data_IF_882195063674
#
_entry.id   IF_882195063674
#
_cell.length_a   1.000
_cell.length_b   1.000
_cell.length_c   1.000
_cell.angle_alpha   90.00
_cell.angle_beta   90.00
_cell.angle_gamma   90.00
#
_symmetry.space_group_name_H-M   'P 1'
#
loop_
_entity.id
_entity.type
_entity.pdbx_description
1 polymer ?
#
# COMPACT_ATOMS: atom_id res chain seq x y z
N UNK A 1 13.23 16.80 3.55
CA UNK A 1 11.90 17.09 4.74
C UNK A 1 10.57 16.44 4.05
N UNK A 2 9.99 16.11 2.84
CA UNK A 2 8.41 15.48 2.68
C UNK A 2 8.58 14.28 3.12
N UNK A 3 9.71 13.23 3.60
CA UNK A 3 9.50 11.93 3.40
C UNK A 3 9.25 11.64 4.80
N UNK A 4 8.65 12.10 5.72
CA UNK A 4 7.46 12.40 6.80
C UNK A 4 6.14 12.51 6.85
N UNK A 5 5.58 12.64 5.41
CA UNK A 5 4.43 13.18 4.93
C UNK A 5 3.32 13.03 5.92
N UNK A 6 3.21 11.44 5.51
CA UNK A 6 1.83 11.14 5.96
C UNK A 6 1.60 11.05 7.80
N UNK A 7 3.20 10.77 8.15
CA UNK A 7 3.24 10.55 9.71
C UNK A 7 2.74 12.08 10.43
N UNK A 8 3.35 13.52 9.65
CA UNK A 8 2.42 15.07 9.86
C UNK A 8 1.67 15.09 9.91
N UNK A 9 0.99 14.01 8.96
CA UNK A 9 -0.73 14.46 8.70
C UNK A 9 -1.37 13.92 9.70
N UNK A 10 -0.90 12.25 9.91
CA UNK A 10 -1.89 12.03 11.28
C UNK A 10 -1.35 12.79 12.65
N UNK A 11 -0.06 13.26 12.46
CA UNK A 11 -0.19 13.98 14.00
C UNK A 11 -0.98 15.21 14.31
N UNK A 12 -0.79 16.29 12.80
CA UNK A 12 -1.74 17.27 12.55
C UNK A 12 -3.18 16.81 12.86
N UNK A 13 -3.73 15.83 12.44
CA UNK A 13 -4.78 15.54 12.49
C UNK A 13 -5.29 14.97 13.93
N UNK A 14 -4.44 14.20 14.80
CA UNK A 14 -4.61 14.01 16.32
C UNK A 14 -4.72 15.18 16.99
N UNK A 15 -3.61 16.30 16.82
CA UNK A 15 -3.70 17.77 17.31
C UNK A 15 -4.77 18.46 17.02
N UNK A 16 -5.27 18.53 15.47
CA UNK A 16 -6.44 19.62 15.78
C UNK A 16 -7.87 18.98 16.12
N UNK A 17 -7.99 17.61 16.30
CA UNK A 17 -8.89 16.86 16.44
C UNK A 17 -9.21 16.80 17.93
N UNK A 18 -7.74 16.89 18.82
CA UNK A 18 -8.13 16.82 19.64
C UNK A 18 -8.45 18.16 20.54
N UNK A 19 -7.50 19.70 19.71
CA UNK A 19 -8.18 20.74 20.06
C UNK A 19 -9.23 21.18 19.93
N UNK A 20 -10.28 20.60 19.04
CA UNK A 20 -11.72 20.84 18.59
C UNK A 20 -12.75 19.67 19.53
N UNK A 21 -12.00 18.99 20.16
CA UNK A 21 -13.12 17.78 21.08
C UNK A 21 -12.89 18.50 21.73
N UNK A 22 -11.92 18.94 22.50
CA UNK A 22 -11.48 19.56 23.99
C UNK A 22 -12.48 20.96 23.81
N UNK A 23 -12.56 21.81 23.00
CA UNK A 23 -13.53 22.93 23.33
C UNK A 23 -15.01 23.17 22.37
N UNK A 24 -15.35 22.03 21.31
CA UNK A 24 -16.56 21.88 20.91
C UNK A 24 -17.35 20.34 21.04
N UNK A 25 -16.35 19.88 22.23
CA UNK A 25 -17.33 18.13 22.65
C UNK A 25 -16.84 17.32 21.51
N UNK A 26 -16.38 15.91 22.31
CA UNK A 26 -15.87 14.98 21.12
C UNK A 26 -17.32 14.47 20.04
N UNK A 27 -18.19 14.25 20.62
CA UNK A 27 -19.35 13.94 19.72
C UNK A 27 -19.44 14.24 18.28
N UNK A 28 -18.99 14.96 17.70
CA UNK A 28 -19.38 15.52 16.15
C UNK A 28 -17.65 14.51 15.36
N UNK A 29 -16.92 14.52 16.41
CA UNK A 29 -15.86 13.18 15.84
C UNK A 29 -15.87 11.94 15.94
N UNK A 30 -16.47 11.71 17.05
CA UNK A 30 -17.11 10.48 17.30
C UNK A 30 -17.79 9.57 16.25
N UNK A 31 -18.85 10.50 16.36
CA UNK A 31 -19.84 9.86 15.00
C UNK A 31 -18.96 9.87 13.56
N UNK A 32 -18.25 10.51 13.45
CA UNK A 32 -17.25 10.89 12.07
C UNK A 32 -16.45 9.43 12.14
N UNK A 33 -16.00 9.06 13.27
CA UNK A 33 -15.36 7.78 13.62
C UNK A 33 -15.45 6.69 13.53
N UNK A 34 -16.78 6.57 13.56
CA UNK A 34 -17.73 5.44 13.66
C UNK A 34 -18.05 5.11 12.48
N UNK A 35 -18.76 6.19 11.13
CA UNK A 35 -18.79 6.61 10.07
C UNK A 35 -17.87 5.80 9.28
N UNK A 36 -16.69 6.25 9.51
CA UNK A 36 -15.24 5.62 9.09
C UNK A 36 -14.88 4.61 9.51
N UNK A 37 -15.26 3.88 10.55
CA UNK A 37 -14.76 2.53 10.74
C UNK A 37 -16.15 1.86 10.35
N UNK A 38 -17.15 2.08 10.33
CA UNK A 38 -18.47 1.21 9.24
C UNK A 38 -17.54 1.23 7.72
N UNK A 39 -17.35 2.66 7.15
CA UNK A 39 -16.89 2.28 5.84
C UNK A 39 -15.62 1.60 6.11
N UNK A 40 -14.72 1.07 6.55
CA UNK A 40 -13.33 0.64 6.46
C UNK A 40 -13.81 -0.86 6.64
N UNK A 41 -14.79 -1.22 7.44
CA UNK A 41 -14.98 -2.81 8.19
C UNK A 41 -16.04 -3.34 6.53
N UNK A 42 -16.96 -2.35 5.90
CA UNK A 42 -17.16 -2.67 4.22
C UNK A 42 -16.56 -2.44 3.36
N UNK A 43 -15.72 -2.42 3.56
CA UNK A 43 -14.49 -1.91 2.17
C UNK A 43 -13.50 -3.01 2.16
N UNK A 44 -13.13 -3.52 3.58
CA UNK A 44 -11.89 -4.63 3.78
C UNK A 44 -13.04 -5.78 3.23
N UNK A 45 -14.01 -6.08 3.66
CA UNK A 45 -15.27 -6.85 3.64
C UNK A 45 -15.55 -7.16 1.84
N UNK A 46 -15.90 -6.20 1.69
CA UNK A 46 -16.15 -5.83 0.02
C UNK A 46 -15.07 -6.23 -0.58
N UNK A 47 -14.24 -5.97 -0.58
CA UNK A 47 -12.30 -6.30 -1.23
C UNK A 47 -12.32 -7.83 -0.89
N UNK A 48 -12.17 -8.15 0.11
CA UNK A 48 -11.84 -9.49 0.13
C UNK A 48 -13.03 -10.48 -0.88
N UNK A 49 -14.38 -10.14 -0.45
CA UNK A 49 -15.51 -10.85 -1.28
C UNK A 49 -14.87 -10.82 -3.24
N UNK A 50 -14.27 -9.43 -3.72
CA UNK A 50 -13.88 -9.10 -5.05
C UNK A 50 -13.07 -10.17 -5.58
N UNK A 51 -11.31 -10.11 -4.49
CA UNK A 51 -10.69 -11.27 -4.53
C UNK A 51 -11.26 -12.47 -4.38
N UNK A 52 -11.82 -13.30 -3.59
CA UNK A 52 -12.35 -14.11 -4.11
C UNK A 52 -13.35 -14.81 -5.37
N UNK A 53 -13.93 -13.23 -5.60
CA UNK A 53 -14.85 -14.02 -6.56
C UNK A 53 -14.12 -13.87 -7.94
N UNK A 54 -13.21 -12.89 -7.85
CA UNK A 54 -12.59 -13.14 -9.12
C UNK A 54 -11.47 -13.86 -9.23
N UNK A 55 -10.65 -14.41 -7.77
CA UNK A 55 -9.93 -15.91 -8.03
C UNK A 55 -10.40 -17.22 -8.22
N UNK A 56 -11.76 -16.73 -8.48
CA UNK A 56 -12.50 -17.98 -9.42
C UNK A 56 -13.40 -18.04 -9.97
N UNK A 57 -13.25 -16.54 -11.19
CA UNK A 57 -13.67 -16.34 -12.13
C UNK A 57 -12.49 -15.63 -13.18
N UNK A 58 -11.73 -16.53 -13.18
CA UNK A 58 -10.31 -16.37 -14.40
C UNK A 58 -11.10 -15.78 -15.47
N UNK A 59 -12.69 -15.57 -16.12
CA UNK A 59 -13.16 -15.27 -16.76
C UNK A 59 -13.87 -13.60 -16.90
N UNK A 60 -13.80 -13.20 -15.50
CA UNK A 60 -14.35 -11.44 -16.27
C UNK A 60 -13.59 -10.44 -15.84
N UNK A 61 -13.42 -10.39 -17.50
CA UNK A 61 -12.33 -8.94 -17.75
C UNK A 61 -12.90 -7.42 -17.83
N UNK A 62 -12.86 -7.40 -16.62
CA UNK A 62 -13.25 -5.81 -15.94
C UNK A 62 -12.24 -6.07 -15.20
N UNK A 63 -11.62 -4.41 -15.11
CA UNK A 63 -10.56 -4.26 -15.13
C UNK A 63 -10.39 -3.50 -13.77
N UNK A 64 -9.76 -3.86 -13.08
CA UNK A 64 -9.37 -3.31 -11.49
C UNK A 64 -9.79 -1.93 -11.24
N UNK A 65 -8.83 -0.92 -12.11
CA UNK A 65 -9.35 0.78 -12.03
C UNK A 65 -10.90 1.18 -11.72
N UNK A 66 -11.54 0.34 -12.99
CA UNK A 66 -12.89 0.15 -12.60
C UNK A 66 -14.19 -0.68 -11.59
N UNK A 67 -13.41 -1.21 -11.21
CA UNK A 67 -13.74 -2.28 -10.21
C UNK A 67 -13.52 -0.78 -8.78
N UNK A 68 -12.48 -1.00 -8.44
CA UNK A 68 -11.93 0.54 -6.81
C UNK A 68 -12.85 1.51 -7.75
N UNK A 69 -12.62 1.84 -8.72
CA UNK A 69 -13.76 3.50 -9.03
C UNK A 69 -15.23 2.78 -8.50
N UNK A 70 -15.56 1.71 -8.89
CA UNK A 70 -17.14 1.80 -8.77
C UNK A 70 -17.78 1.49 -6.75
N UNK A 71 -16.24 0.39 -6.76
CA UNK A 71 -16.33 0.63 -4.90
C UNK A 71 -16.16 2.23 -4.05
N UNK A 72 -15.00 2.33 -4.46
CA UNK A 72 -15.07 4.01 -3.69
C UNK A 72 -16.31 4.95 -3.83
N UNK A 73 -16.92 4.82 -4.89
CA UNK A 73 -18.29 5.37 -5.14
C UNK A 73 -19.31 4.55 -4.22
N UNK A 74 -19.34 3.60 -4.30
CA UNK A 74 -20.72 2.56 -2.97
C UNK A 74 -19.72 2.96 -1.70
N UNK A 75 -18.87 3.24 -1.34
CA UNK A 75 -18.49 3.30 0.03
C UNK A 75 -18.87 4.87 0.21
N UNK A 76 -18.94 5.89 -0.31
CA UNK A 76 -19.14 7.19 0.22
C UNK A 76 -20.68 7.17 0.26
N UNK A 77 -22.06 6.51 -0.04
CA UNK A 77 -22.87 6.08 0.86
C UNK A 77 -23.28 6.01 2.22
N UNK A 78 -22.30 4.63 2.33
CA UNK A 78 -22.03 3.67 3.23
C UNK A 78 -21.13 4.72 4.38
N UNK A 79 -20.46 5.57 4.49
CA UNK A 79 -19.89 6.75 5.13
C UNK A 79 -21.25 7.56 5.80
N UNK A 80 -21.68 8.34 4.63
CA UNK A 80 -22.93 9.04 4.86
C UNK A 80 -24.25 8.42 5.64
N UNK A 81 -25.07 7.05 5.14
CA UNK A 81 -25.35 6.91 6.03
C UNK A 81 -25.06 6.25 7.60
N UNK A 82 -23.99 5.61 7.70
CA UNK A 82 -23.20 5.13 8.72
C UNK A 82 -23.11 6.21 9.95
N UNK A 83 -22.65 7.21 9.40
CA UNK A 83 -22.20 8.72 10.41
C UNK A 83 -24.03 9.08 10.44
N UNK A 84 -24.51 9.30 9.77
CA UNK A 84 -26.16 9.47 10.48
C UNK A 84 -27.02 8.41 11.42
N UNK A 85 -26.51 7.35 11.10
CA UNK A 85 -27.01 6.68 12.74
C UNK A 85 -26.21 6.57 13.42
N UNK A 86 -24.75 6.70 13.62
CA UNK A 86 -24.11 6.90 14.58
C UNK A 86 -24.82 8.24 15.61
N UNK A 87 -24.74 9.42 14.81
CA UNK A 87 -25.59 10.42 15.20
C UNK A 87 -26.43 10.05 16.16
N UNK A 88 -27.36 9.36 15.55
CA UNK A 88 -28.62 9.79 15.84
C UNK A 88 -28.69 8.14 17.51
N UNK A 89 -27.82 7.50 17.08
CA UNK A 89 -27.77 6.37 18.31
C UNK A 89 -26.94 6.95 19.24
N UNK A 90 -25.95 7.90 19.25
CA UNK A 90 -25.25 8.69 20.28
C UNK A 90 -26.02 9.60 20.80
N UNK A 91 -26.88 10.44 19.90
CA UNK A 91 -27.94 11.55 20.67
C UNK A 91 -28.86 10.78 21.59
N UNK A 92 -29.30 9.48 21.30
CA UNK A 92 -30.28 8.83 21.65
C UNK A 92 -29.65 8.46 23.07
N UNK A 93 -28.38 7.83 23.54
CA UNK A 93 -28.12 7.06 24.22
C UNK A 93 -27.50 8.27 25.39
N UNK A 94 -27.07 9.58 24.94
CA UNK A 94 -26.86 10.61 25.91
C UNK A 94 -27.82 11.39 26.33
N UNK A 95 -28.65 10.95 26.33
CA UNK A 95 -30.11 12.07 26.82
C UNK A 95 -29.90 13.35 26.67
N UNK A 96 -29.47 13.75 28.12
CA UNK A 96 -29.59 15.22 27.97
C UNK A 96 -28.60 16.47 27.49
N UNK A 97 -28.45 17.52 27.46
CA UNK A 97 -27.42 18.24 27.32
C UNK A 97 -26.25 18.78 28.01
N UNK A 98 -26.66 18.69 29.12
CA UNK A 98 -25.76 19.60 30.23
C UNK A 98 -24.91 18.11 30.14
N UNK A 99 -25.61 16.82 30.18
CA UNK A 99 -24.24 15.84 30.53
C UNK A 99 -23.50 15.33 29.41
N UNK A 100 -24.21 15.85 27.83
CA UNK A 100 -23.23 15.58 26.83
C UNK A 100 -22.09 16.82 26.56
N UNK A 101 -22.18 17.78 27.43
CA UNK A 101 -21.44 19.43 27.27
C UNK A 101 -19.81 19.13 28.04
N UNK A 102 -20.65 18.13 29.16
CA UNK A 102 -19.59 17.59 30.78
C UNK A 102 -18.48 16.63 30.31
N UNK A 103 -19.50 15.64 29.37
CA UNK A 103 -18.53 14.03 29.25
C UNK A 103 -17.69 14.13 27.80
N UNK A 104 -17.79 15.03 27.21
CA UNK A 104 -17.49 14.69 25.93
C UNK A 104 -16.88 16.37 25.58
N UNK A 105 -16.18 17.36 26.16
CA UNK A 105 -15.67 18.47 26.54
C UNK A 105 -14.49 17.80 27.07
N UNK A 106 -13.85 19.45 26.95
CA UNK A 106 -12.00 19.30 28.09
C UNK A 106 -11.76 17.59 27.52
N UNK A 107 -10.47 17.72 28.76
CA UNK A 107 -9.77 17.12 28.25
C UNK A 107 -9.97 15.37 27.94
N UNK A 108 -11.14 14.92 28.48
CA UNK A 108 -12.10 13.52 28.06
C UNK A 108 -12.23 13.49 26.94
N UNK A 109 -12.85 14.41 26.53
CA UNK A 109 -12.94 15.31 24.72
C UNK A 109 -12.08 14.67 23.95
N UNK A 110 -10.75 15.50 24.23
CA UNK A 110 -9.90 14.99 23.75
C UNK A 110 -9.25 14.00 23.30
N UNK A 111 -9.30 12.99 24.70
CA UNK A 111 -8.89 11.83 24.57
C UNK A 111 -9.61 11.03 23.75
N UNK A 112 -10.59 10.93 24.05
CA UNK A 112 -11.87 10.20 23.03
C UNK A 112 -11.93 10.36 21.44
N UNK A 113 -11.52 11.74 21.29
CA UNK A 113 -11.26 11.99 19.59
C UNK A 113 -9.73 11.19 18.96
N UNK A 114 -8.99 10.30 20.18
CA UNK A 114 -7.91 9.89 19.44
C UNK A 114 -8.38 8.37 18.52
N UNK A 115 -9.55 8.14 18.89
CA UNK A 115 -10.08 7.13 18.62
C UNK A 115 -10.53 7.07 17.10
N UNK A 116 -11.60 8.04 16.40
CA UNK A 116 -11.79 8.31 15.04
C UNK A 116 -10.00 9.12 14.34
N UNK A 117 -9.30 9.45 14.98
CA UNK A 117 -7.59 9.72 14.70
C UNK A 117 -7.30 8.24 14.09
N UNK A 118 -7.51 7.40 14.88
CA UNK A 118 -6.89 6.03 14.96
C UNK A 118 -7.32 5.15 13.74
N UNK A 119 -8.38 5.33 13.29
CA UNK A 119 -9.41 4.94 12.27
C UNK A 119 -8.62 5.67 10.79
N UNK A 120 -8.78 6.85 11.15
CA UNK A 120 -8.67 8.36 9.98
C UNK A 120 -6.90 7.71 9.20
N UNK A 121 -6.13 7.52 10.04
CA UNK A 121 -4.78 7.37 10.08
C UNK A 121 -4.46 5.71 8.96
N UNK A 122 -5.24 4.21 9.60
CA UNK A 122 -5.93 3.20 8.96
C UNK A 122 -5.51 3.63 7.68
N UNK A 123 -6.93 4.46 7.17
CA UNK A 123 -7.13 4.46 5.98
C UNK A 123 -6.34 5.73 5.36
N UNK A 124 -4.99 6.46 5.43
CA UNK A 124 -4.27 7.44 5.21
C UNK A 124 -3.45 6.34 4.97
N UNK A 125 -2.92 5.89 6.03
CA UNK A 125 -1.60 4.91 5.88
C UNK A 125 -1.64 3.89 4.79
N UNK A 126 -3.15 3.02 4.62
CA UNK A 126 -2.91 2.30 3.98
C UNK A 126 -3.32 2.66 2.47
N UNK A 127 -3.69 3.91 1.99
CA UNK A 127 -4.07 4.56 0.74
C UNK A 127 -2.38 5.25 0.52
N UNK A 128 -1.87 5.74 1.41
CA UNK A 128 -0.31 5.62 0.79
C UNK A 128 0.85 4.43 0.55
N UNK A 129 0.36 3.61 1.08
CA UNK A 129 0.66 2.06 0.98
C UNK A 129 0.89 1.50 -0.63
N UNK A 130 -0.88 1.88 -0.79
CA UNK A 130 -1.54 1.25 -2.03
C UNK A 130 -0.61 1.82 -3.09
N UNK A 131 -0.57 3.20 -3.19
CA UNK A 131 -0.18 4.39 -4.01
C UNK A 131 1.38 4.13 -4.57
N UNK A 132 1.75 3.76 -3.25
CA UNK A 132 3.48 3.30 -2.95
C UNK A 132 3.95 1.82 -3.65
N UNK A 133 3.26 0.82 -3.57
CA UNK A 133 2.89 -0.31 -4.16
C UNK A 133 3.00 -0.08 -5.69
N UNK A 134 1.76 0.26 -6.07
CA UNK A 134 1.70 0.46 -7.33
C UNK A 134 2.83 1.32 -8.69
N UNK A 135 3.48 2.29 -7.66
CA UNK A 135 4.84 3.20 -8.07
C UNK A 135 6.07 2.40 -7.99
N UNK A 136 6.38 1.57 -6.97
CA UNK A 136 7.38 0.47 -6.97
C UNK A 136 7.43 -1.00 -8.18
N UNK A 137 6.02 -1.01 -8.33
CA UNK A 137 5.77 -2.25 -9.16
C UNK A 137 5.66 -1.50 -10.75
N UNK A 138 5.23 0.04 -11.23
CA UNK A 138 5.47 0.29 -12.31
C UNK A 138 7.19 0.69 -12.50
N UNK A 139 7.89 1.67 -11.31
CA UNK A 139 9.03 1.12 -11.64
C UNK A 139 9.80 0.18 -12.35
N UNK A 140 9.59 -0.96 -11.21
CA UNK A 140 9.93 -2.32 -11.63
C UNK A 140 10.19 -2.70 -12.94
N UNK A 141 8.51 -2.51 -13.32
CA UNK A 141 8.11 -2.58 -14.69
C UNK A 141 9.14 -1.68 -15.73
N UNK A 142 9.44 -0.40 -15.33
CA UNK A 142 10.09 0.01 -16.48
C UNK A 142 11.56 -0.46 -16.18
N UNK A 143 11.83 -0.59 -15.38
CA UNK A 143 13.89 -1.53 -15.64
C UNK A 143 13.43 -2.76 -16.24
N UNK A 144 12.17 -3.43 -16.43
CA UNK A 144 12.30 -4.95 -17.07
C UNK A 144 12.23 -5.03 -18.51
N UNK A 145 12.36 -3.88 -18.85
CA UNK A 145 12.09 -3.79 -20.54
C UNK A 145 13.22 -4.11 -21.17
N UNK A 146 13.50 -4.67 -22.00
CA UNK A 146 14.45 -5.05 -23.38
C UNK A 146 15.72 -3.50 -23.67
N UNK A 147 15.12 -2.69 -24.27
CA UNK A 147 15.76 -1.03 -24.19
C UNK A 147 16.08 -0.40 -22.47
N UNK A 148 16.33 -0.91 -21.66
CA UNK A 148 16.72 -0.37 -20.53
C UNK A 148 18.01 0.06 -20.73
N UNK A 149 18.84 -0.87 -21.02
CA UNK A 149 20.27 -0.31 -20.81
C UNK A 149 20.08 0.20 -22.15
N UNK A 150 19.86 0.40 -23.03
CA UNK A 150 20.11 2.01 -24.23
C UNK A 150 19.82 3.32 -23.11
N UNK A 151 19.09 3.60 -22.65
CA UNK A 151 18.43 4.64 -21.63
C UNK A 151 19.75 5.47 -21.47
N UNK A 152 20.95 4.54 -21.08
CA UNK A 152 22.43 5.17 -20.83
C UNK A 152 22.31 5.69 -19.06
N UNK A 153 21.20 5.58 -18.51
CA UNK A 153 21.03 6.35 -17.43
C UNK A 153 20.48 7.26 -16.90
N UNK A 154 19.40 8.04 -18.09
CA UNK A 154 18.14 8.68 -18.09
C UNK A 154 17.33 7.70 -17.62
N UNK A 155 17.54 7.13 -16.50
CA UNK A 155 16.18 6.49 -15.32
C UNK A 155 15.64 7.83 -14.60
N UNK A 156 13.87 7.63 -13.83
CA UNK A 156 13.88 8.51 -13.26
C UNK A 156 14.08 7.92 -12.10
N UNK A 157 14.14 8.86 -11.00
CA UNK A 157 14.69 8.78 -9.38
C UNK A 157 13.54 7.78 -9.24
N UNK A 158 13.96 6.85 -7.96
CA UNK A 158 12.84 6.06 -7.47
C UNK A 158 11.94 6.49 -6.77
N UNK A 159 10.92 5.99 -7.19
CA UNK A 159 9.74 6.68 -6.31
C UNK A 159 9.29 7.16 -4.71
N UNK A 160 9.53 8.41 -4.62
CA UNK A 160 9.48 9.00 -2.92
C UNK A 160 8.26 7.98 -2.39
N UNK A 161 7.20 8.40 -2.42
CA UNK A 161 5.95 7.44 -2.14
C UNK A 161 6.61 5.74 -1.60
N UNK A 162 7.53 5.26 -2.08
CA UNK A 162 8.05 4.28 -1.02
C UNK A 162 8.99 4.71 -0.30
N UNK A 163 9.67 5.94 0.54
CA UNK A 163 10.21 5.87 1.45
C UNK A 163 9.04 6.71 2.58
N UNK A 164 7.87 7.33 2.21
CA UNK A 164 6.75 7.28 3.29
C UNK A 164 5.85 5.50 3.17
N UNK A 165 5.59 5.09 2.54
CA UNK A 165 5.68 3.04 2.91
C UNK A 165 6.41 2.90 3.62
N UNK A 166 7.79 2.91 3.40
CA UNK A 166 8.89 2.18 4.18
C UNK A 166 9.31 2.70 5.51
N UNK A 167 8.70 4.30 5.80
CA UNK A 167 8.90 4.57 7.04
C UNK A 167 7.37 4.60 7.80
N UNK A 168 6.16 3.87 7.23
CA UNK A 168 5.18 3.75 7.93
C UNK A 168 5.38 2.11 8.34
N UNK A 169 5.78 1.29 7.58
CA UNK A 169 6.54 -0.09 7.74
C UNK A 169 7.32 -0.09 8.68
N UNK A 170 7.95 0.66 9.27
CA UNK A 170 9.03 0.87 10.32
C UNK A 170 8.48 0.98 11.65
N UNK A 171 7.60 1.43 11.38
CA UNK A 171 6.18 1.50 12.81
C UNK A 171 6.43 0.56 13.46
N UNK A 172 6.64 -0.12 14.80
CA UNK A 172 5.97 -1.18 15.49
C UNK A 172 4.64 -1.34 15.44
N UNK A 173 4.69 -2.92 15.25
CA UNK A 173 3.14 -3.11 15.23
C UNK A 173 2.21 -2.64 14.01
N UNK A 174 2.08 -1.29 13.48
CA UNK A 174 1.83 -1.33 12.48
C UNK A 174 1.65 -1.58 11.22
N UNK A 175 3.05 -2.55 10.92
CA UNK A 175 3.17 -3.04 9.63
C UNK A 175 2.18 -4.63 9.92
N UNK A 176 2.40 -5.06 10.94
CA UNK A 176 1.54 -6.15 11.08
C UNK A 176 -0.24 -6.24 11.21
N UNK A 177 -0.68 -4.99 11.54
CA UNK A 177 -1.71 -4.65 11.63
C UNK A 177 -2.33 -4.03 10.37
N UNK A 178 -1.56 -3.66 9.58
CA UNK A 178 -1.87 -3.05 8.09
C UNK A 178 -1.68 -4.09 7.22
N UNK A 179 -0.95 -5.18 7.35
CA UNK A 179 -0.89 -6.07 6.56
C UNK A 179 -2.18 -7.16 6.78
N UNK A 180 -3.00 -7.12 7.97
CA UNK A 180 -4.04 -7.72 7.92
C UNK A 180 -5.14 -6.81 7.15
N UNK A 181 -5.32 -5.67 7.24
CA UNK A 181 -6.37 -4.77 6.79
C UNK A 181 -6.30 -4.43 5.37
N UNK A 182 -4.43 -4.12 4.42
CA UNK A 182 -4.20 -4.03 3.23
C UNK A 182 -3.92 -4.57 2.80
N UNK A 183 -4.28 -5.91 2.17
CA UNK A 183 -3.60 -6.71 1.39
C UNK A 183 -2.95 -6.69 0.01
N UNK A 184 -3.07 -5.37 -0.24
CA UNK A 184 -2.19 -4.62 -1.74
C UNK A 184 -1.13 -4.68 -1.50
N UNK A 185 -0.65 -4.10 -0.07
CA UNK A 185 0.91 -3.62 0.32
C UNK A 185 1.35 -4.21 0.95
N UNK A 186 1.10 -6.02 1.61
CA UNK A 186 1.55 -6.63 1.63
C UNK A 186 2.64 -7.03 1.33
N UNK A 187 4.16 -7.08 1.66
CA UNK A 187 5.68 -6.81 1.35
C UNK A 187 5.77 -8.26 0.55
N UNK A 188 5.06 -9.48 0.82
CA UNK A 188 5.61 -10.60 0.64
C UNK A 188 4.65 -10.59 -0.54
N UNK A 189 3.72 -10.13 -1.29
CA UNK A 189 2.73 -10.64 -2.05
C UNK A 189 3.19 -9.82 -2.97
N UNK A 190 3.69 -8.33 -2.90
CA UNK A 190 3.78 -6.75 -3.32
C UNK A 190 5.58 -7.38 -4.19
N UNK A 191 6.59 -7.91 -3.38
CA UNK A 191 7.69 -8.69 -3.80
C UNK A 191 7.54 -10.09 -4.74
N UNK A 192 6.73 -11.01 -4.24
CA UNK A 192 6.51 -11.71 -5.83
C UNK A 192 5.81 -11.59 -6.83
N UNK A 193 5.21 -10.03 -6.45
CA UNK A 193 4.72 -9.79 -8.08
C UNK A 193 5.73 -9.06 -8.88
N UNK A 194 6.76 -8.00 -8.17
CA UNK A 194 7.79 -7.86 -8.26
C UNK A 194 8.66 -9.07 -9.16
N UNK A 195 9.07 -10.08 -8.33
CA UNK A 195 10.05 -11.13 -8.68
C UNK A 195 9.56 -11.78 -10.29
N UNK A 196 8.00 -11.58 -10.39
CA UNK A 196 7.41 -12.41 -11.73
C UNK A 196 7.67 -11.24 -13.16
N UNK A 197 7.71 -10.04 -12.76
CA UNK A 197 8.14 -8.88 -13.68
C UNK A 197 9.65 -8.77 -13.89
N UNK A 198 10.80 -9.47 -12.73
CA UNK A 198 11.82 -9.65 -12.98
C UNK A 198 12.09 -10.52 -14.31
N UNK A 199 11.41 -11.68 -14.00
CA UNK A 199 11.96 -12.92 -14.41
C UNK A 199 11.84 -12.89 -15.99
N UNK A 200 10.85 -12.69 -16.42
CA UNK A 200 11.25 -12.30 -17.78
C UNK A 200 12.24 -11.31 -18.38
N UNK A 201 12.64 -10.48 -17.58
CA UNK A 201 13.91 -9.61 -18.06
C UNK A 201 15.29 -10.15 -18.01
N UNK A 202 16.09 -10.37 -19.17
CA UNK A 202 17.41 -10.75 -19.00
C UNK A 202 18.26 -9.85 -18.28
N UNK A 203 18.35 -8.78 -18.69
CA UNK A 203 19.65 -7.52 -17.62
C UNK A 203 19.36 -7.39 -16.27
N UNK A 204 17.89 -7.09 -16.19
CA UNK A 204 17.52 -7.03 -14.60
C UNK A 204 17.67 -8.37 -13.99
N UNK A 205 17.48 -9.35 -14.43
CA UNK A 205 17.63 -10.63 -13.66
C UNK A 205 19.29 -11.32 -13.95
N UNK A 206 19.69 -10.99 -14.62
CA UNK A 206 21.18 -11.19 -14.62
C UNK A 206 21.87 -10.31 -13.53
N UNK A 207 21.12 -9.19 -13.27
CA UNK A 207 21.85 -8.24 -12.40
C UNK A 207 21.71 -9.00 -10.67
N UNK A 208 20.38 -9.19 -10.59
CA UNK A 208 19.72 -9.77 -9.39
C UNK A 208 20.63 -11.41 -9.17
N UNK A 209 21.07 -11.73 -10.40
CA UNK A 209 21.51 -13.68 -9.53
C UNK A 209 22.83 -13.37 -9.35
N UNK A 210 23.86 -12.01 -9.25
CA UNK A 210 25.05 -11.90 -9.28
C UNK A 210 24.81 -11.64 -7.63
N UNK A 211 23.93 -11.33 -7.11
CA UNK A 211 23.83 -10.72 -5.72
C UNK A 211 23.49 -12.48 -4.39
N UNK A 212 24.63 -12.85 -4.27
CA UNK A 212 24.12 -14.05 -3.00
C UNK A 212 22.65 -13.95 -2.54
N UNK A 213 22.58 -12.69 -1.93
CA UNK A 213 21.31 -12.46 -1.17
C UNK A 213 20.08 -12.46 -1.82
N UNK A 214 20.32 -12.59 -2.80
CA UNK A 214 18.47 -12.68 -4.03
C UNK A 214 18.63 -13.96 -4.96
N UNK A 215 19.90 -14.55 -5.67
CA UNK A 215 20.32 -15.47 -6.20
C UNK A 215 19.06 -16.82 -6.26
N UNK A 216 18.67 -17.20 -4.82
CA UNK A 216 17.47 -18.38 -4.42
C UNK A 216 16.40 -17.75 -5.42
N UNK A 217 15.90 -16.35 -4.64
CA UNK A 217 14.64 -15.68 -5.56
C UNK A 217 14.47 -15.42 -6.99
N UNK A 218 15.65 -14.57 -7.67
CA UNK A 218 16.06 -14.28 -8.58
C UNK A 218 16.07 -16.19 -9.82
N UNK A 219 16.66 -17.25 -9.39
CA UNK A 219 16.76 -18.07 -9.87
C UNK A 219 15.68 -19.24 -10.17
N UNK A 220 14.87 -18.56 -9.27
CA UNK A 220 13.51 -19.66 -8.87
C UNK A 220 12.74 -19.75 -9.87
N UNK A 221 13.05 -20.59 -10.86
CA UNK A 221 11.79 -21.12 -11.99
C UNK A 221 10.52 -20.65 -11.89
N UNK A 222 10.11 -21.01 -11.48
CA UNK A 222 8.98 -21.18 -10.58
C UNK A 222 8.05 -19.73 -10.79
N UNK A 223 8.73 -18.53 -10.88
CA UNK A 223 8.25 -17.15 -11.34
C UNK A 223 8.45 -16.57 -12.95
N UNK A 224 9.20 -17.07 -13.44
CA UNK A 224 9.17 -17.42 -14.77
C UNK A 224 7.97 -17.95 -15.40
N UNK A 225 7.62 -19.33 -14.79
CA UNK A 225 6.35 -20.26 -14.70
C UNK A 225 5.63 -19.40 -14.96
N UNK A 226 5.24 -18.64 -13.49
CA UNK A 226 3.96 -17.43 -13.31
C UNK A 226 3.87 -16.53 -14.37
N UNK A 227 4.82 -15.81 -14.81
CA UNK A 227 5.24 -14.77 -16.01
C UNK A 227 4.41 -15.17 -17.04
N UNK A 228 4.74 -16.42 -17.87
CA UNK A 228 4.38 -16.96 -18.85
C UNK A 228 2.74 -17.35 -18.88
N UNK A 229 2.06 -17.40 -17.62
CA UNK A 229 0.22 -17.93 -17.69
C UNK A 229 0.00 -16.61 -18.36
N UNK A 230 -1.05 -17.16 -19.08
CA UNK A 230 -1.38 -16.43 -20.25
C UNK A 230 -2.48 -15.19 -18.92
N UNK A 231 -3.28 -15.49 -18.33
CA UNK A 231 -3.87 -14.31 -17.48
C UNK A 231 -2.91 -13.79 -16.72
N UNK A 232 -1.89 -14.12 -16.32
CA UNK A 232 -0.54 -13.04 -15.39
C UNK A 232 0.19 -12.02 -16.85
N UNK A 233 0.22 -12.73 -17.82
CA UNK A 233 0.73 -11.74 -19.17
C UNK A 233 -0.05 -10.85 -19.57
N UNK A 234 -1.72 -11.09 -19.71
CA UNK A 234 -2.13 -10.10 -19.83
C UNK A 234 -2.38 -8.99 -19.21
N UNK A 235 -2.28 -9.19 -17.40
CA UNK A 235 -1.85 -8.29 -16.53
C UNK A 235 -0.79 -7.35 -16.68
N UNK A 236 0.13 -7.90 -17.08
CA UNK A 236 1.05 -7.41 -17.05
C UNK A 236 1.78 -6.55 -18.25
N UNK A 237 0.43 -7.27 -19.84
CA UNK A 237 0.73 -6.21 -20.88
C UNK A 237 -0.26 -4.98 -20.80
N UNK A 238 -1.34 -5.32 -19.72
CA UNK A 238 -2.51 -3.93 -19.23
C UNK A 238 -2.12 -2.95 -18.22
N UNK A 239 -0.62 -3.35 -17.67
CA UNK A 239 -0.33 -3.01 -16.53
C UNK A 239 -1.17 -2.93 -15.61
N UNK A 240 -1.54 -4.22 -15.51
CA UNK A 240 -2.43 -4.06 -14.05
C UNK A 240 -2.11 -4.58 -12.71
N UNK A 241 -1.23 -3.53 -11.85
CA UNK A 241 0.07 -3.84 -10.70
C UNK A 241 -0.94 -4.66 -9.41
N UNK A 242 -2.02 -3.88 -9.36
CA UNK A 242 -2.80 -3.97 -8.12
C UNK A 242 -3.58 -5.83 -8.64
N UNK A 243 -3.59 -6.05 -10.03
CA UNK A 243 -4.15 -7.40 -10.11
C UNK A 243 -3.47 -8.55 -9.81
N UNK A 244 -2.55 -8.21 -10.15
CA UNK A 244 -0.71 -8.86 -10.63
C UNK A 244 -0.60 -9.11 -9.26
N UNK A 245 -0.86 -8.45 -8.11
CA UNK A 245 -0.50 -8.83 -6.71
C UNK A 245 -1.34 -9.71 -5.82
N UNK A 246 -3.11 -9.62 -6.43
CA UNK A 246 -3.97 -10.54 -5.99
C UNK A 246 -3.97 -11.23 -7.16
N UNK A 247 -3.28 -11.55 -7.74
CA UNK A 247 -3.39 -13.08 -8.93
C UNK A 247 -2.87 -14.55 -8.09
N UNK A 248 -3.93 -15.20 -7.85
CA UNK A 248 -3.74 -16.44 -7.19
C UNK A 248 -2.21 -17.31 -7.52
N UNK A 249 -2.08 -17.33 -8.72
CA UNK A 249 -0.55 -18.29 -8.94
C UNK A 249 0.16 -17.10 -8.55
N UNK A 250 0.36 -15.89 -8.29
CA UNK A 250 1.69 -15.19 -8.08
C UNK A 250 1.66 -15.26 -6.51
N UNK A 251 0.27 -14.78 -5.37
CA UNK A 251 0.47 -15.58 -4.16
C UNK A 251 0.82 -17.13 -3.75
N UNK A 252 0.09 -17.93 -4.98
CA UNK A 252 0.53 -19.23 -4.11
C UNK A 252 2.56 -19.47 -4.77
N UNK A 253 2.83 -18.56 -5.37
CA UNK A 253 4.34 -18.70 -5.70
C UNK A 253 5.19 -18.08 -4.49
N UNK A 254 5.17 -17.53 -3.73
CA UNK A 254 5.01 -16.73 -2.60
C UNK A 254 4.99 -18.19 -1.84
N UNK A 255 4.06 -18.47 -1.21
CA UNK A 255 3.50 -19.96 -0.20
C UNK A 255 4.51 -21.18 -0.52
N UNK A 256 3.94 -21.73 -1.93
CA UNK A 256 4.18 -23.25 -2.10
C UNK A 256 6.15 -23.31 -1.98
N UNK A 257 6.82 -22.05 -2.17
CA UNK A 257 7.85 -22.49 -2.52
C UNK A 257 9.15 -22.55 -1.01
N UNK A 258 8.56 -22.01 -0.12
CA UNK A 258 9.46 -21.72 0.86
C UNK A 258 10.16 -20.21 1.14
N UNK A 259 9.69 -19.50 0.43
CA UNK A 259 10.85 -18.11 0.15
C UNK A 259 9.66 -17.34 0.53
N UNK A 260 8.73 -17.19 1.25
CA UNK A 260 7.66 -15.93 1.83
C UNK A 260 8.49 -15.15 3.24
N UNK A 261 9.37 -15.67 3.61
CA UNK A 261 10.17 -15.27 4.46
C UNK A 261 11.27 -14.15 3.61
N UNK A 262 11.82 -14.78 2.93
CA UNK A 262 12.92 -13.80 1.98
C UNK A 262 12.36 -12.83 1.04
N UNK A 263 11.40 -13.03 0.49
CA UNK A 263 10.26 -12.02 0.15
C UNK A 263 9.80 -11.24 0.85
N UNK A 264 9.42 -11.83 1.96
CA UNK A 264 9.39 -10.33 3.14
C UNK A 264 10.66 -9.25 3.55
N UNK A 265 11.08 -10.23 3.85
CA UNK A 265 12.68 -9.23 3.69
C UNK A 265 13.34 -8.45 2.90
N UNK A 266 13.15 -8.91 1.33
CA UNK A 266 13.54 -8.26 0.61
C UNK A 266 12.98 -6.75 0.61
N UNK A 267 14.28 -6.04 0.61
CA UNK A 267 13.82 -4.48 0.34
C UNK A 267 14.72 -4.50 -0.65
N UNK A 268 13.47 -4.72 -2.29
CA UNK A 268 13.36 -4.48 -3.33
C UNK A 268 14.48 -2.92 -4.02
N UNK A 269 14.14 -1.80 -2.73
CA UNK A 269 14.61 -0.85 -3.67
C UNK A 269 16.29 -0.65 -3.66
N UNK A 270 17.17 -0.99 -2.98
CA UNK A 270 18.45 -1.37 -2.69
C UNK A 270 18.87 -2.19 -4.37
N UNK A 271 18.10 -3.43 -4.84
CA UNK A 271 18.32 -4.10 -6.20
C UNK A 271 18.36 -3.43 -6.77
N UNK A 272 16.84 -2.59 -7.36
CA UNK A 272 16.68 -1.65 -8.47
C UNK A 272 17.41 -0.58 -8.47
N UNK A 273 17.88 0.32 -7.67
CA UNK A 273 19.08 1.40 -7.83
C UNK A 273 19.99 1.14 -7.88
N UNK A 274 20.73 -0.09 -7.00
CA UNK A 274 21.64 -0.64 -7.54
C UNK A 274 22.02 -1.25 -9.07
N UNK A 275 20.80 -1.80 -9.68
CA UNK A 275 20.87 -2.19 -11.13
C UNK A 275 20.67 -0.92 -12.02
N UNK A 276 20.12 0.27 -11.45
CA UNK A 276 20.69 1.54 -12.07
C UNK A 276 21.90 1.74 -11.92
N UNK A 277 22.64 2.40 -11.14
CA UNK A 277 23.79 2.36 -11.19
C UNK A 277 24.77 1.76 -11.52
N UNK A 278 24.28 0.45 -11.54
CA UNK A 278 25.43 -0.22 -12.70
C UNK A 278 25.30 -0.14 -14.37
N UNK A 279 24.47 0.56 -14.39
CA UNK A 279 23.78 1.17 -15.98
C UNK A 279 24.64 2.35 -16.38
N UNK A 280 24.69 3.20 -15.13
CA UNK A 280 25.63 4.24 -15.68
C UNK A 280 27.20 3.91 -15.89
N UNK A 281 27.33 4.50 -17.19
CA UNK A 281 29.43 4.36 -17.16
C UNK A 281 30.34 4.47 -16.14
N UNK A 282 30.73 3.89 -15.49
CA UNK A 282 32.28 4.66 -14.69
C UNK A 282 32.85 5.83 -15.19
N UNK A 283 32.78 6.45 -16.22
CA UNK A 283 33.65 7.31 -17.05
C UNK A 283 32.70 8.72 -16.57
N UNK A 284 31.57 8.36 -15.85
CA UNK A 284 30.89 9.90 -15.40
C UNK A 284 31.71 9.69 -13.70
N UNK A 285 32.67 9.66 -13.68
CA UNK A 285 33.85 10.08 -12.10
C UNK A 285 33.57 11.57 -12.57
N UNK A 286 33.05 11.76 -10.85
CA UNK A 286 33.26 13.24 -10.73
C UNK A 286 34.93 13.13 -10.68
N UNK A 287 35.43 14.32 -11.17
CA UNK A 287 36.65 14.62 -11.47
C UNK A 287 36.95 15.29 -10.17
N UNK A 288 37.27 14.40 -8.75
CA UNK A 288 37.73 14.92 -7.80
C UNK A 288 38.57 16.63 -8.21
N UNK A 289 37.98 17.27 -7.39
CA UNK A 289 38.72 18.25 -7.23
C UNK A 289 40.13 18.67 -6.04
N UNK A 290 41.14 18.73 -7.38
CA UNK A 290 42.31 18.54 -6.66
C UNK A 290 42.24 19.95 -5.97
N UNK A 291 42.87 20.23 -4.60
CA UNK A 291 43.09 20.72 -3.75
C UNK A 291 42.95 21.78 -3.20
#
# INVERSE_FOLDING_TARGET
MTDYLPILLVALFAVTSFIFAMTRGAFPILASGLGLLATLVTGVFCLNLLITIKGNSEVVGISWPKTLAFFAAGLIPVLFFTRLIAKLLILRLLGDKESKRKWLGGFTGGCLSQFPVAIGAIFLFSGFRITATVEELNYTASLAREQVVEMGGNIPAYPRSVDWRDKIEAIPFVAGLLDRIDPFSNREYRNAAAMVMVAPAPSLRGYFIQDQNIITLARAGKFWDVSQDPSVAEMLRMQDRLGLVFHRKVRQSAHRGGVGEQLRELQLRGYLEGFVDSLIPASIGVEEPNL
#
